data_IF_662471939693
#
_entry.id   IF_662471939693
#
_cell.length_a   1.000
_cell.length_b   1.000
_cell.length_c   1.000
_cell.angle_alpha   90.00
_cell.angle_beta   90.00
_cell.angle_gamma   90.00
#
_symmetry.space_group_name_H-M   'P 1'
#
loop_
_entity.id
_entity.type
_entity.pdbx_description
1 polymer ?
#
# COMPACT_ATOMS: atom_id res chain seq x y z
N UNK A 1 23.17 -15.98 -8.97
CA UNK A 1 22.67 -15.45 -7.79
C UNK A 1 22.70 -16.69 -7.07
N UNK A 2 23.64 -16.36 -5.46
CA UNK A 2 23.50 -17.37 -4.12
C UNK A 2 22.38 -17.72 -3.40
N UNK A 3 22.08 -18.30 -2.87
CA UNK A 3 20.76 -19.07 -2.22
C UNK A 3 20.55 -17.69 -0.83
N UNK A 4 21.50 -17.43 -0.25
CA UNK A 4 21.63 -16.67 0.73
C UNK A 4 21.35 -14.75 0.03
N UNK A 5 21.77 -14.60 -1.32
CA UNK A 5 21.47 -13.41 -1.84
C UNK A 5 20.29 -13.03 -2.05
N UNK A 6 19.78 -14.25 -2.50
CA UNK A 6 18.06 -14.12 -2.66
C UNK A 6 16.90 -13.73 -1.50
N UNK A 7 17.96 -14.80 -0.35
CA UNK A 7 16.74 -14.69 0.79
C UNK A 7 16.79 -13.16 1.75
N UNK A 8 18.31 -12.89 1.35
CA UNK A 8 18.37 -11.53 1.44
C UNK A 8 17.90 -10.13 1.06
N UNK A 9 17.57 -10.26 -0.26
CA UNK A 9 16.72 -9.21 -0.69
C UNK A 9 15.52 -9.70 -0.19
N UNK A 10 14.75 -10.75 -0.81
CA UNK A 10 13.51 -11.14 -0.40
C UNK A 10 13.11 -10.62 1.26
N UNK A 11 13.93 -10.61 2.03
CA UNK A 11 13.54 -10.16 3.55
C UNK A 11 13.81 -9.43 3.29
N UNK A 12 14.50 -8.33 2.71
CA UNK A 12 14.44 -6.77 3.13
C UNK A 12 13.72 -5.66 2.28
N UNK A 13 13.08 -6.95 0.64
CA UNK A 13 12.08 -6.18 0.46
C UNK A 13 10.70 -6.96 1.38
N UNK A 14 10.58 -7.52 1.51
CA UNK A 14 9.14 -8.03 2.65
C UNK A 14 9.28 -6.92 3.97
N UNK A 15 10.11 -6.48 4.41
CA UNK A 15 10.04 -5.88 5.55
C UNK A 15 9.61 -4.67 5.49
N UNK A 16 10.57 -4.31 4.29
CA UNK A 16 9.53 -2.49 3.64
C UNK A 16 8.12 -2.91 3.02
N UNK A 17 8.08 -4.07 2.40
CA UNK A 17 6.40 -4.28 2.12
C UNK A 17 5.29 -4.25 3.46
N UNK A 18 6.00 -4.76 4.38
CA UNK A 18 5.24 -4.85 6.12
C UNK A 18 4.92 -3.20 6.90
N UNK A 19 6.18 -2.64 6.37
CA UNK A 19 6.27 -0.95 7.10
C UNK A 19 5.47 -0.20 5.75
N UNK A 20 4.99 -0.32 4.88
CA UNK A 20 3.84 0.42 3.85
C UNK A 20 2.48 -0.32 4.25
N UNK A 21 1.82 -1.31 4.02
CA UNK A 21 0.85 -2.30 4.68
C UNK A 21 0.52 -1.48 6.29
N UNK A 22 0.94 -1.43 6.83
CA UNK A 22 1.21 -1.06 8.10
C UNK A 22 0.59 0.53 8.12
N UNK A 23 1.54 1.27 7.72
CA UNK A 23 1.34 2.55 7.44
C UNK A 23 -0.06 3.03 6.61
N UNK A 24 -0.39 1.78 5.70
CA UNK A 24 -1.54 1.95 5.04
C UNK A 24 -2.88 1.44 5.77
N UNK A 25 -2.58 1.18 6.84
CA UNK A 25 -3.59 0.52 7.64
C UNK A 25 -3.76 1.67 9.07
N UNK A 26 -2.69 2.01 9.55
CA UNK A 26 -2.54 3.11 9.97
C UNK A 26 -3.64 4.41 9.52
N UNK A 27 -3.42 4.78 8.39
CA UNK A 27 -3.72 6.08 7.37
C UNK A 27 -5.47 5.49 7.06
N UNK A 28 -5.87 4.29 6.81
CA UNK A 28 -7.51 4.16 6.59
C UNK A 28 -8.12 3.76 8.04
N UNK A 29 -7.71 4.03 9.08
CA UNK A 29 -8.29 4.03 10.70
C UNK A 29 -8.18 5.79 10.80
N UNK A 30 -7.69 6.78 10.40
CA UNK A 30 -8.31 8.32 10.23
C UNK A 30 -8.75 9.06 9.11
N UNK A 31 -8.64 8.26 8.02
CA UNK A 31 -9.15 9.00 6.55
C UNK A 31 -10.55 8.59 6.83
N UNK A 32 -11.22 9.74 6.96
CA UNK A 32 -13.05 9.63 7.12
C UNK A 32 -13.62 9.69 5.98
N UNK A 33 -13.17 10.32 4.60
CA UNK A 33 -13.47 10.09 3.66
C UNK A 33 -13.97 9.17 3.13
N UNK A 34 -14.94 8.48 2.84
CA UNK A 34 -15.79 7.17 2.34
C UNK A 34 -15.27 6.37 1.01
N UNK A 35 -14.69 7.60 -0.15
CA UNK A 35 -13.88 6.93 -1.60
C UNK A 35 -12.75 6.82 -0.85
N UNK A 36 -12.10 7.61 -0.37
CA UNK A 36 -11.04 7.63 -0.14
C UNK A 36 -10.32 6.45 0.74
N UNK A 37 -11.44 6.12 1.62
CA UNK A 37 -10.71 4.67 2.76
C UNK A 37 -11.06 3.53 1.71
N UNK A 38 -12.47 3.45 1.07
CA UNK A 38 -12.19 2.45 0.07
C UNK A 38 -11.03 2.36 -0.62
N UNK A 39 -10.60 3.17 -1.21
CA UNK A 39 -9.05 3.21 -1.65
C UNK A 39 -8.20 2.74 -1.06
N UNK A 40 -8.44 3.06 0.55
CA UNK A 40 -6.62 2.41 1.19
C UNK A 40 -7.38 1.11 1.36
N UNK A 41 -8.76 0.98 1.31
CA UNK A 41 -9.43 -0.95 1.69
C UNK A 41 -8.74 -2.20 0.13
N UNK A 42 -9.00 -1.33 -0.66
CA UNK A 42 -8.73 -2.09 -1.91
C UNK A 42 -6.92 -2.02 -2.38
N UNK A 43 -6.52 -0.96 -1.90
CA UNK A 43 -4.67 -1.16 -1.61
C UNK A 43 -4.15 -2.16 -0.66
N UNK A 44 -4.96 -2.32 0.81
CA UNK A 44 -4.67 -2.66 1.39
C UNK A 44 -5.04 -4.87 1.45
N UNK A 45 -6.25 -4.77 0.45
CA UNK A 45 -6.32 -6.07 0.00
C UNK A 45 -5.42 -6.79 -0.94
N UNK A 46 -5.03 -5.62 -2.26
CA UNK A 46 -3.75 -6.39 -3.03
C UNK A 46 -2.53 -6.43 -2.24
N UNK A 47 -1.89 -5.61 -0.88
CA UNK A 47 -1.14 -5.79 -0.43
C UNK A 47 -0.90 -6.93 0.47
N UNK A 48 -2.12 -7.05 0.79
CA UNK A 48 -1.87 -8.43 1.81
C UNK A 48 -1.96 -9.79 0.97
N UNK A 49 -2.57 -9.79 -0.22
CA UNK A 49 -1.84 -10.78 -1.76
C UNK A 49 -0.16 -10.98 -1.41
N UNK A 50 0.03 -9.53 -2.00
CA UNK A 50 1.45 -9.70 -1.84
C UNK A 50 2.62 -10.24 -0.90
N UNK A 51 1.81 -10.01 0.20
CA UNK A 51 2.43 -10.86 1.47
C UNK A 51 2.64 -11.67 2.20
N UNK A 52 1.95 -12.69 1.03
CA UNK A 52 1.42 -13.85 1.06
C UNK A 52 2.08 -14.70 -0.01
N UNK A 53 2.52 -14.03 -1.28
CA UNK A 53 3.73 -14.75 -2.11
C UNK A 53 4.82 -14.54 -1.43
N UNK A 54 5.15 -13.47 -1.00
CA UNK A 54 6.38 -12.82 -0.20
C UNK A 54 6.61 -14.24 0.86
N UNK A 55 5.67 -14.05 2.12
CA UNK A 55 5.85 -15.38 2.68
C UNK A 55 6.16 -16.68 1.94
N UNK A 56 5.38 -17.20 1.10
CA UNK A 56 5.71 -18.50 0.16
C UNK A 56 6.88 -18.35 -0.23
N UNK A 57 7.55 -17.33 -0.90
CA UNK A 57 8.98 -17.26 -1.18
C UNK A 57 9.42 -18.17 -0.88
N UNK A 58 9.92 -16.86 1.45
CA UNK A 58 10.52 -16.75 2.23
C UNK A 58 10.37 -18.17 2.74
N UNK A 59 9.29 -18.78 2.55
CA UNK A 59 8.74 -20.40 3.51
C UNK A 59 9.77 -21.58 2.65
N UNK A 60 9.98 -21.31 1.02
CA UNK A 60 10.92 -22.19 0.61
C UNK A 60 12.28 -21.87 0.30
N UNK A 61 12.41 -20.66 1.03
CA UNK A 61 14.17 -20.31 1.67
C UNK A 61 14.13 -20.78 3.21
N UNK A 62 12.97 -21.79 3.29
CA UNK A 62 13.28 -21.64 5.12
C UNK A 62 13.67 -20.08 6.09
N UNK A 63 13.24 -19.61 5.65
CA UNK A 63 13.52 -18.01 6.16
C UNK A 63 11.53 -17.80 6.88
N UNK A 64 11.31 -16.85 7.79
CA UNK A 64 10.31 -16.62 8.40
C UNK A 64 10.16 -15.32 7.30
N UNK A 65 8.57 -14.72 7.72
CA UNK A 65 8.59 -13.32 6.84
C UNK A 65 9.06 -12.64 8.40
N UNK A 66 9.71 -11.37 7.55
CA UNK A 66 10.24 -10.64 8.84
C UNK A 66 9.30 -9.76 9.37
N UNK A 67 9.87 -8.52 10.32
CA UNK A 67 9.03 -7.70 10.40
C UNK A 67 8.87 -6.54 9.91
N UNK A 68 8.46 -5.48 10.24
CA UNK A 68 8.37 -3.92 9.38
C UNK A 68 9.87 -3.34 9.58
N UNK A 69 10.19 -3.06 8.66
CA UNK A 69 11.60 -2.16 8.57
C UNK A 69 11.67 -1.02 9.46
N UNK A 70 10.54 -0.56 9.14
CA UNK A 70 10.32 0.64 10.49
C UNK A 70 8.72 1.47 10.75
N UNK A 71 8.43 1.60 12.02
CA UNK A 71 7.05 2.20 11.93
C UNK A 71 6.91 3.38 11.33
N UNK A 72 6.12 3.58 10.74
CA UNK A 72 6.16 5.04 9.39
C UNK A 72 4.71 5.58 10.64
N UNK A 73 4.75 6.90 10.44
CA UNK A 73 3.83 8.08 11.12
C UNK A 73 3.00 8.28 10.38
N UNK A 74 1.64 8.20 10.48
CA UNK A 74 0.51 9.16 9.68
C UNK A 74 0.25 10.41 10.44
N UNK A 75 0.48 11.53 9.32
CA UNK A 75 0.18 13.06 9.48
C UNK A 75 -0.74 13.26 10.05
N UNK A 76 -1.17 13.85 10.94
CA UNK A 76 -2.15 14.26 12.14
C UNK A 76 -2.92 15.11 11.34
N UNK A 77 -4.40 14.67 11.70
CA UNK A 77 -5.90 15.68 10.53
C UNK A 77 -5.71 16.84 11.60
N UNK A 78 -6.30 17.39 11.14
CA UNK A 78 -6.51 19.13 11.77
C UNK A 78 -7.67 19.10 12.40
N UNK A 79 -7.81 19.54 13.69
CA UNK A 79 -9.15 19.55 14.55
C UNK A 79 -9.74 20.19 14.28
N UNK A 80 -11.11 19.82 13.89
CA UNK A 80 -12.33 20.54 13.75
C UNK A 80 -12.65 20.76 12.08
N UNK A 81 -11.62 20.44 11.05
CA UNK A 81 -12.22 19.27 9.86
C UNK A 81 -13.34 18.88 10.19
N UNK A 82 -14.12 19.24 8.84
CA UNK A 82 -15.19 18.17 8.73
C UNK A 82 -15.37 17.32 8.23
N UNK A 83 -15.83 16.07 8.85
CA UNK A 83 -15.80 14.51 9.02
C UNK A 83 -16.06 14.51 6.96
N UNK A 84 -15.11 13.58 6.64
CA UNK A 84 -15.31 13.76 4.80
C UNK A 84 -14.74 14.85 4.29
N UNK A 85 -14.22 15.91 4.68
CA UNK A 85 -13.47 16.83 3.56
C UNK A 85 -12.51 16.27 2.73
N UNK A 86 -12.44 16.21 1.44
CA UNK A 86 -11.26 15.67 0.82
C UNK A 86 -10.07 16.47 1.05
N UNK A 87 -10.03 17.61 1.62
CA UNK A 87 -8.88 18.45 1.93
C UNK A 87 -7.89 18.22 3.19
N UNK A 88 -8.88 17.63 3.84
CA UNK A 88 -8.03 17.28 5.23
C UNK A 88 -7.59 16.11 5.50
N UNK A 89 -7.34 15.21 3.96
CA UNK A 89 -6.44 13.99 4.03
C UNK A 89 -5.56 14.22 3.23
N UNK A 90 -5.17 15.11 2.28
CA UNK A 90 -4.53 15.60 1.60
C UNK A 90 -3.27 15.09 2.04
N UNK A 91 -2.82 15.70 3.08
CA UNK A 91 -0.91 15.54 3.25
C UNK A 91 -0.62 14.02 3.50
N UNK A 92 -1.67 13.30 4.26
CA UNK A 92 -1.66 11.88 4.09
C UNK A 92 -1.57 11.11 3.21
N UNK A 93 -2.29 11.31 2.02
CA UNK A 93 -2.88 10.81 0.91
C UNK A 93 -1.28 11.08 -0.24
N UNK A 94 -0.73 12.25 -0.02
CA UNK A 94 0.45 12.53 -0.42
C UNK A 94 1.79 12.30 0.04
N UNK A 95 1.58 11.74 1.39
CA UNK A 95 2.60 10.94 2.11
C UNK A 95 2.99 9.40 1.51
N UNK A 96 1.84 9.17 1.11
CA UNK A 96 1.65 7.75 1.42
C UNK A 96 1.60 7.60 -0.78
N UNK A 97 1.36 7.85 -1.76
CA UNK A 97 1.98 8.17 -2.80
C UNK A 97 3.74 8.56 -2.68
N UNK A 98 4.28 9.31 -1.87
CA UNK A 98 5.85 9.36 -1.79
C UNK A 98 5.89 8.09 -1.37
N UNK A 99 5.72 7.70 -0.47
CA UNK A 99 6.64 6.65 0.25
C UNK A 99 6.39 5.11 -0.77
N UNK A 100 5.17 5.15 -1.54
CA UNK A 100 5.11 3.94 -3.00
C UNK A 100 6.20 4.39 -3.52
N UNK A 101 6.44 5.68 -4.11
CA UNK A 101 7.35 6.14 -5.39
C UNK A 101 8.76 6.01 -4.63
N UNK A 102 9.00 6.28 -3.47
CA UNK A 102 10.50 5.78 -3.03
C UNK A 102 10.53 4.47 -2.51
N UNK A 103 9.61 3.71 -2.42
CA UNK A 103 9.68 2.53 -2.34
C UNK A 103 10.09 1.70 -4.13
N UNK A 104 9.61 1.90 -4.82
CA UNK A 104 9.61 1.40 -6.23
C UNK A 104 11.10 2.08 -6.78
N UNK A 105 11.49 3.49 -6.44
CA UNK A 105 12.72 4.01 -6.78
C UNK A 105 13.73 3.11 -5.89
N UNK A 106 13.81 2.28 -4.90
CA UNK A 106 14.68 1.94 -3.82
C UNK A 106 14.76 0.50 -4.75
N UNK A 107 13.85 -0.05 -4.79
CA UNK A 107 14.21 -1.56 -5.44
C UNK A 107 13.97 -1.94 -6.59
N UNK A 108 13.88 -0.99 -7.41
CA UNK A 108 13.72 -1.23 -9.14
C UNK A 108 15.50 -1.86 -9.42
N UNK A 109 16.32 -0.82 -9.32
CA UNK A 109 17.42 -1.57 -9.26
C UNK A 109 17.93 -2.94 -8.87
N UNK A 110 17.99 -3.47 -7.42
CA UNK A 110 18.34 -4.78 -7.33
C UNK A 110 17.22 -5.64 -7.76
N UNK A 111 15.92 -5.20 -8.19
CA UNK A 111 14.91 -6.21 -8.89
C UNK A 111 15.35 -7.17 -10.39
N UNK A 112 16.07 -5.08 -10.91
CA UNK A 112 16.44 -5.49 -12.29
C UNK A 112 17.59 -6.73 -12.36
N UNK A 113 18.58 -6.54 -11.59
CA UNK A 113 19.46 -7.41 -11.38
C UNK A 113 19.43 -8.77 -10.80
N UNK A 114 18.12 -8.99 -10.55
CA UNK A 114 17.63 -10.28 -10.43
C UNK A 114 18.19 -11.66 -11.12
N UNK A 115 18.65 -12.65 -11.08
CA UNK A 115 18.94 -13.27 -12.33
C UNK A 115 18.09 -14.55 -11.84
N UNK A 116 17.09 -14.98 -10.55
CA UNK A 116 16.18 -15.86 -10.69
C UNK A 116 14.51 -15.58 -11.12
N UNK A 117 13.99 -16.15 -12.11
CA UNK A 117 13.35 -15.59 -13.01
C UNK A 117 11.58 -15.60 -12.05
N UNK A 118 11.68 -16.58 -11.47
CA UNK A 118 10.42 -16.54 -10.95
C UNK A 118 10.37 -15.59 -9.68
N UNK A 119 11.03 -15.26 -9.21
CA UNK A 119 11.33 -14.27 -7.98
C UNK A 119 11.06 -12.75 -8.83
N UNK A 120 11.96 -12.69 -9.45
CA UNK A 120 12.09 -11.75 -10.00
C UNK A 120 10.53 -11.16 -10.72
N UNK A 121 9.94 -12.36 -11.32
CA UNK A 121 8.72 -11.49 -12.51
C UNK A 121 7.69 -11.49 -10.77
N UNK A 122 7.94 -12.32 -9.85
CA UNK A 122 6.84 -11.80 -8.44
C UNK A 122 6.99 -10.63 -8.05
N UNK A 123 8.08 -9.60 -7.87
CA UNK A 123 8.85 -8.79 -7.04
C UNK A 123 8.38 -7.71 -8.52
N UNK A 124 8.69 -7.86 -10.03
CA UNK A 124 8.75 -7.10 -10.43
C UNK A 124 6.36 -6.65 -10.78
N UNK A 125 6.05 -7.82 -10.61
CA UNK A 125 4.29 -7.35 -10.19
C UNK A 125 4.00 -6.91 -9.04
N UNK A 126 4.45 -6.86 -8.00
CA UNK A 126 4.39 -6.28 -6.68
C UNK A 126 4.90 -4.72 -7.34
N UNK A 127 6.30 -4.30 -7.68
CA UNK A 127 6.20 -3.00 -7.88
C UNK A 127 5.67 -2.37 -8.89
N UNK A 128 5.19 -3.11 -10.20
CA UNK A 128 4.01 -2.40 -10.75
C UNK A 128 2.72 -2.08 -10.05
N UNK A 129 2.15 -3.12 -9.21
CA UNK A 129 1.10 -2.49 -8.50
C UNK A 129 1.09 -1.32 -7.41
N UNK A 130 2.71 -1.38 -7.19
CA UNK A 130 2.83 0.01 -6.12
C UNK A 130 2.79 1.48 -6.83
N UNK A 131 3.19 1.35 -7.93
CA UNK A 131 2.84 1.89 -9.14
C UNK A 131 1.60 2.58 -8.67
N UNK A 132 0.46 1.68 -9.65
CA UNK A 132 -0.69 1.63 -9.61
C UNK A 132 -1.42 2.28 -7.92
N UNK A 133 -1.11 1.80 -6.90
CA UNK A 133 -1.15 2.43 -5.79
C UNK A 133 -0.90 3.77 -5.55
N UNK A 134 0.81 3.87 -5.93
CA UNK A 134 0.88 5.87 -5.91
C UNK A 134 -0.15 6.56 -6.73
N UNK A 135 -0.44 5.80 -7.67
CA UNK A 135 -1.10 6.77 -8.63
C UNK A 135 -2.75 6.75 -8.11
N UNK A 136 -3.11 6.04 -7.51
CA UNK A 136 -4.61 5.72 -6.84
C UNK A 136 -4.35 7.04 -5.97
N UNK A 137 -3.46 7.35 -4.83
CA UNK A 137 -3.13 8.07 -3.74
C UNK A 137 -2.78 9.71 -4.32
N UNK A 138 -2.07 9.62 -5.38
CA UNK A 138 -2.17 10.94 -6.38
C UNK A 138 -3.51 11.54 -6.93
N UNK A 139 -4.19 10.69 -7.27
CA UNK A 139 -5.67 11.23 -7.46
C UNK A 139 -6.45 11.46 -6.43
N UNK A 140 -6.63 10.49 -5.27
CA UNK A 140 -7.06 10.85 -4.35
C UNK A 140 -6.91 12.24 -3.67
N UNK A 141 -5.68 12.81 -3.36
CA UNK A 141 -4.77 13.56 -2.70
C UNK A 141 -4.99 14.84 -4.13
N UNK A 142 -5.46 14.87 -5.26
CA UNK A 142 -5.88 15.88 -5.78
C UNK A 142 -7.62 16.11 -5.77
N UNK A 143 -8.08 15.30 -4.66
CA UNK A 143 -9.68 15.69 -4.58
C UNK A 143 -10.38 14.82 -5.34
N UNK A 144 -10.15 13.87 -6.21
CA UNK A 144 -10.64 13.24 -7.38
C UNK A 144 -11.46 11.97 -6.19
N UNK A 145 -12.39 11.97 -6.25
CA UNK A 145 -13.39 10.81 -5.21
C UNK A 145 -13.40 9.64 -5.92
N UNK A 146 -13.84 9.71 -7.38
CA UNK A 146 -13.86 8.46 -8.33
C UNK A 146 -12.78 7.79 -8.65
N UNK A 147 -11.47 7.72 -7.39
CA UNK A 147 -10.27 7.13 -7.59
C UNK A 147 -10.56 5.47 -8.38
N UNK A 148 -11.98 4.24 -7.75
CA UNK A 148 -11.71 2.93 -8.11
C UNK A 148 -12.72 3.24 -9.34
N UNK A 149 -12.95 3.74 -10.16
CA UNK A 149 -14.65 4.17 -10.81
C UNK A 149 -15.32 4.66 -10.42
N UNK A 150 -16.25 4.86 -11.58
CA UNK A 150 -17.34 6.03 -10.89
C UNK A 150 -18.46 5.35 -11.56
N UNK A 151 -19.69 5.80 -10.36
CA UNK A 151 -20.66 5.08 -10.04
C UNK A 151 -21.62 4.40 -11.44
N UNK A 152 -22.28 3.66 -11.41
CA UNK A 152 -23.61 3.69 -12.07
C UNK A 152 -24.72 4.46 -11.97
N UNK A 153 -25.02 5.35 -12.96
CA UNK A 153 -26.47 5.87 -12.76
C UNK A 153 -26.51 7.03 -11.51
N UNK A 154 -28.12 7.17 -10.89
CA UNK A 154 -28.17 8.21 -10.02
C UNK A 154 -27.53 7.32 -8.65
N UNK A 155 -26.59 6.61 -8.73
CA UNK A 155 -26.52 6.31 -6.99
C UNK A 155 -25.77 7.24 -5.79
N UNK A 156 -26.52 7.47 -5.41
CA UNK A 156 -26.20 9.10 -4.34
C UNK A 156 -24.96 8.05 -3.10
N UNK A 157 -24.34 9.40 -2.86
CA UNK A 157 -23.34 8.81 -2.41
C UNK A 157 -24.41 8.78 -0.39
N UNK A 158 -24.25 7.60 -0.07
CA UNK A 158 -24.63 7.64 0.94
C UNK A 158 -23.57 6.41 1.99
N UNK A 159 -23.57 6.94 3.27
CA UNK A 159 -22.70 6.27 4.29
C UNK A 159 -21.64 6.82 4.73
N UNK A 160 -21.13 6.51 5.89
CA UNK A 160 -20.19 6.76 6.27
C UNK A 160 -19.31 5.77 6.72
N UNK A 161 -18.00 5.98 6.82
CA UNK A 161 -16.74 4.89 7.37
C UNK A 161 -16.90 4.48 8.53
N UNK A 162 -16.92 3.16 8.70
CA UNK A 162 -17.40 2.29 10.40
C UNK A 162 -16.30 2.55 10.97
N UNK A 163 -16.04 2.55 11.96
CA UNK A 163 -14.61 2.71 12.51
C UNK A 163 -14.09 1.50 13.05
N UNK A 164 -14.45 0.48 12.67
CA UNK A 164 -13.80 -0.96 12.77
C UNK A 164 -14.12 -1.38 11.06
N UNK A 165 -12.62 -2.10 10.82
CA UNK A 165 -12.37 -3.06 9.20
C UNK A 165 -13.29 -3.81 9.54
N UNK A 166 -14.18 -4.06 8.52
CA UNK A 166 -14.45 -5.66 7.62
C UNK A 166 -13.32 -6.76 8.02
N UNK A 167 -13.72 -7.51 8.55
CA UNK A 167 -12.72 -9.48 8.16
C UNK A 167 -13.40 -9.95 8.62
N UNK A 168 -13.40 -10.40 7.22
CA UNK A 168 -13.93 -11.91 6.99
C UNK A 168 -13.56 -12.93 7.20
#
# INVERSE_FOLDING_TARGET
MKQNELQEILTEFAADRVSLIERHEAGARVVSNYDFNNTYQYVIGREETHLTWLQSALDELGSPMPKASATIAVPAVEKGARAADPKAFRAILEDDATLLGEFVKRWRPRVDALTHARHRIMLDVVMGESREHQRLFEQAASGFEDVLGRRTADAVRRGSVLPARWME
#
